data_IF_744964869583
#
_entry.id   IF_744964869583
#
_cell.length_a   1.000
_cell.length_b   1.000
_cell.length_c   1.000
_cell.angle_alpha   90.00
_cell.angle_beta   90.00
_cell.angle_gamma   90.00
#
_symmetry.space_group_name_H-M   'P 1'
#
loop_
_entity.id
_entity.type
_entity.pdbx_description
1 polymer ?
#
# COMPACT_ATOMS: atom_id res chain seq x y z
N UNK A 1 14.44 -6.95 -3.30
CA UNK A 1 15.35 -5.88 -2.88
C UNK A 1 16.76 -5.64 -3.80
N UNK A 2 17.15 -6.51 -3.88
CA UNK A 2 18.71 -6.78 -4.36
C UNK A 2 18.14 -6.86 -6.08
N UNK A 3 17.77 -7.05 -6.89
CA UNK A 3 17.43 -6.93 -8.57
C UNK A 3 17.52 -5.26 -8.40
N UNK A 4 16.27 -4.61 -7.45
CA UNK A 4 16.33 -2.52 -7.90
C UNK A 4 17.53 -2.29 -7.95
N UNK A 5 18.71 -3.05 -6.74
CA UNK A 5 19.69 -2.18 -6.85
C UNK A 5 20.69 -2.50 -7.66
N UNK A 6 20.79 -3.86 -8.20
CA UNK A 6 21.56 -4.04 -9.38
C UNK A 6 20.90 -3.57 -10.43
N UNK A 7 19.48 -3.23 -10.64
CA UNK A 7 19.27 -2.28 -12.20
C UNK A 7 19.34 -0.71 -11.62
N UNK A 8 19.65 -0.28 -10.59
CA UNK A 8 19.80 0.62 -10.44
C UNK A 8 21.30 1.41 -10.27
N UNK A 9 22.30 0.48 -10.14
CA UNK A 9 23.64 0.53 -10.47
C UNK A 9 24.08 0.60 -12.00
N UNK A 10 23.06 0.19 -13.09
CA UNK A 10 22.94 0.26 -14.42
C UNK A 10 22.50 1.51 -14.92
N UNK A 11 22.22 1.99 -14.13
CA UNK A 11 21.17 3.51 -14.76
C UNK A 11 22.21 4.51 -15.37
N UNK A 12 21.93 5.31 -16.03
CA UNK A 12 22.73 6.47 -16.82
C UNK A 12 22.68 7.45 -15.67
N UNK A 13 24.05 8.10 -15.91
CA UNK A 13 24.15 9.34 -15.04
C UNK A 13 23.98 10.49 -15.82
N UNK A 14 23.37 10.93 -16.64
CA UNK A 14 22.70 12.20 -17.26
C UNK A 14 20.86 11.92 -16.06
N UNK A 15 20.65 13.68 -15.76
CA UNK A 15 19.51 13.52 -14.96
C UNK A 15 18.49 13.01 -16.01
N UNK A 16 17.70 13.02 -16.94
CA UNK A 16 17.02 12.58 -17.75
C UNK A 16 16.53 10.97 -17.95
N UNK A 17 17.66 10.41 -18.08
CA UNK A 17 17.71 9.17 -17.90
C UNK A 17 17.25 8.53 -17.24
N UNK A 18 18.26 8.89 -15.71
CA UNK A 18 18.37 8.63 -14.51
C UNK A 18 16.94 9.05 -14.02
N UNK A 19 16.44 9.99 -14.32
CA UNK A 19 14.79 10.09 -14.29
C UNK A 19 13.89 8.74 -14.52
N UNK A 20 14.02 8.65 -16.11
CA UNK A 20 13.21 7.74 -16.73
C UNK A 20 13.79 6.34 -15.91
N UNK A 21 14.51 5.85 -15.62
CA UNK A 21 14.90 5.48 -14.93
C UNK A 21 14.43 4.89 -13.69
N UNK A 22 14.26 5.80 -12.68
CA UNK A 22 13.43 5.94 -11.32
C UNK A 22 12.05 5.16 -11.67
N UNK A 23 11.32 6.10 -12.74
CA UNK A 23 10.03 6.25 -13.42
C UNK A 23 9.74 4.76 -13.42
N UNK A 24 10.50 3.89 -14.56
CA UNK A 24 10.61 2.67 -14.95
C UNK A 24 11.16 1.50 -12.67
N UNK A 25 11.21 1.95 -12.81
CA UNK A 25 11.75 0.99 -11.27
C UNK A 25 10.67 1.03 -10.12
N UNK A 26 9.98 2.51 -10.43
CA UNK A 26 8.62 2.25 -9.56
C UNK A 26 7.24 1.81 -10.28
N UNK A 27 7.65 1.71 -11.31
CA UNK A 27 6.23 0.84 -11.99
C UNK A 27 6.35 -0.21 -11.62
N UNK A 28 7.27 -0.69 -12.03
CA UNK A 28 8.20 -2.25 -11.86
C UNK A 28 7.24 -2.72 -10.38
N UNK A 29 8.43 -1.72 -9.23
CA UNK A 29 7.47 -1.79 -7.76
C UNK A 29 6.46 -2.21 -7.88
N UNK A 30 5.59 -1.17 -7.91
CA UNK A 30 4.44 -1.42 -8.19
C UNK A 30 3.13 -2.36 -8.39
N UNK A 31 3.89 -2.70 -9.69
CA UNK A 31 2.97 -4.08 -10.51
C UNK A 31 3.27 -5.33 -9.39
N UNK A 32 4.50 -5.47 -9.19
CA UNK A 32 4.92 -6.73 -8.51
C UNK A 32 4.34 -6.73 -6.95
N UNK A 33 4.12 -5.40 -6.70
CA UNK A 33 3.48 -5.58 -5.01
C UNK A 33 1.94 -5.77 -5.54
N UNK A 34 0.90 -5.55 -6.75
CA UNK A 34 -0.35 -5.81 -7.17
C UNK A 34 -0.53 -6.84 -8.05
N UNK A 35 0.28 -7.26 -8.99
CA UNK A 35 -0.16 -8.38 -9.53
C UNK A 35 0.40 -9.94 -9.09
N UNK A 36 -0.38 -11.40 -9.35
CA UNK A 36 0.11 -12.48 -8.75
C UNK A 36 1.40 -12.66 -9.42
N UNK A 37 2.00 -12.66 -10.59
CA UNK A 37 3.13 -12.69 -11.20
C UNK A 37 4.93 -13.31 -10.08
N UNK A 38 4.83 -12.91 -8.91
CA UNK A 38 5.74 -13.57 -7.70
C UNK A 38 4.65 -14.26 -6.91
N UNK A 39 3.77 -15.00 -7.02
CA UNK A 39 3.37 -15.67 -6.15
C UNK A 39 3.60 -17.24 -6.07
N UNK A 40 4.67 -17.44 -7.60
CA UNK A 40 5.36 -19.05 -7.72
C UNK A 40 6.25 -18.35 -8.28
N UNK A 41 7.58 -19.37 -8.31
CA UNK A 41 8.84 -19.55 -8.70
C UNK A 41 9.23 -17.94 -8.85
N UNK A 42 9.44 -17.56 -7.83
CA UNK A 42 9.69 -16.10 -7.19
C UNK A 42 11.28 -15.19 -7.89
N UNK A 43 12.32 -16.80 -7.81
CA UNK A 43 13.69 -16.41 -8.74
C UNK A 43 13.86 -16.38 -9.91
N UNK A 44 12.85 -17.17 -10.74
CA UNK A 44 13.01 -17.94 -12.13
C UNK A 44 11.93 -16.22 -12.72
N UNK A 45 10.97 -15.66 -12.05
CA UNK A 45 10.08 -14.24 -12.52
C UNK A 45 10.98 -13.54 -12.16
N UNK A 46 11.97 -12.84 -11.15
CA UNK A 46 12.33 -11.38 -10.82
C UNK A 46 13.64 -11.80 -11.78
N UNK A 47 14.60 -12.77 -12.50
CA UNK A 47 15.42 -13.22 -13.41
C UNK A 47 15.18 -12.55 -14.48
N UNK A 48 13.93 -13.42 -15.24
CA UNK A 48 13.54 -12.66 -16.51
C UNK A 48 12.99 -11.14 -16.10
N UNK A 49 12.61 -10.60 -15.51
CA UNK A 49 12.28 -9.29 -15.69
C UNK A 49 12.99 -8.66 -15.37
N UNK A 50 14.32 -8.74 -14.36
CA UNK A 50 15.65 -7.77 -14.45
C UNK A 50 16.48 -8.04 -15.60
N UNK A 51 16.46 -9.24 -16.65
CA UNK A 51 17.14 -9.53 -17.44
C UNK A 51 16.25 -8.26 -19.07
N UNK A 52 15.39 -8.17 -18.62
CA UNK A 52 14.76 -7.07 -20.04
C UNK A 52 14.73 -5.94 -19.66
N UNK A 53 14.77 -5.33 -17.78
CA UNK A 53 14.87 -4.24 -17.69
C UNK A 53 15.96 -3.42 -17.65
N UNK A 54 17.27 -4.12 -17.72
CA UNK A 54 18.79 -4.11 -17.88
C UNK A 54 18.66 -3.61 -19.26
N UNK A 55 18.52 -4.21 -20.05
CA UNK A 55 18.06 -3.95 -21.02
C UNK A 55 17.45 -2.76 -21.88
N UNK A 56 16.38 -2.01 -21.11
CA UNK A 56 15.70 -1.31 -21.41
C UNK A 56 16.03 -0.08 -20.65
N UNK A 57 16.82 0.04 -19.80
CA UNK A 57 17.56 0.88 -18.95
C UNK A 57 18.68 1.01 -19.74
N UNK A 58 19.48 0.40 -20.36
CA UNK A 58 20.35 0.49 -21.50
C UNK A 58 19.90 0.76 -22.98
N UNK A 59 18.82 1.15 -23.25
CA UNK A 59 18.22 1.51 -24.17
C UNK A 59 18.29 0.40 -25.80
N UNK A 60 18.46 -0.91 -25.30
CA UNK A 60 17.93 -1.68 -25.88
C UNK A 60 16.74 -2.61 -26.14
N UNK A 61 15.87 -2.29 -25.51
CA UNK A 61 14.42 -2.84 -25.38
C UNK A 61 13.44 -2.00 -25.37
N UNK A 62 12.06 -2.22 -25.01
CA UNK A 62 10.99 -1.20 -25.28
C UNK A 62 10.39 -2.32 -23.85
N UNK A 63 9.60 -1.72 -23.05
CA UNK A 63 9.03 -1.87 -22.31
C UNK A 63 8.22 -2.66 -22.31
N UNK A 64 7.53 -2.97 -23.36
CA UNK A 64 6.42 -3.82 -23.70
C UNK A 64 6.54 -5.13 -23.42
N UNK A 65 8.25 -5.41 -23.45
CA UNK A 65 8.80 -6.62 -23.66
C UNK A 65 8.82 -7.03 -21.70
N UNK A 66 8.58 -6.38 -20.98
CA UNK A 66 8.47 -6.70 -19.51
C UNK A 66 7.28 -7.77 -19.15
N UNK A 67 7.89 -8.74 -18.68
CA UNK A 67 6.88 -9.67 -18.48
C UNK A 67 5.75 -9.28 -17.23
N UNK A 68 6.45 -8.52 -16.30
CA UNK A 68 6.11 -8.20 -14.96
C UNK A 68 4.94 -6.78 -15.59
N UNK A 69 4.75 -6.13 -16.61
CA UNK A 69 4.09 -5.19 -17.12
C UNK A 69 3.06 -5.70 -18.42
N UNK A 70 2.76 -7.17 -18.44
CA UNK A 70 2.07 -7.88 -19.12
C UNK A 70 0.58 -8.26 -18.25
N UNK A 71 -0.39 -6.67 -19.22
CA UNK A 71 -1.99 -7.33 -18.38
C UNK A 71 -2.57 -8.14 -18.90
N UNK A 72 -2.49 -8.91 -19.72
CA UNK A 72 -3.33 -10.19 -20.33
C UNK A 72 -2.52 -11.25 -19.22
N UNK A 73 -1.08 -11.27 -19.09
CA UNK A 73 -0.81 -12.37 -18.07
C UNK A 73 -1.02 -12.09 -16.64
N UNK A 74 -0.91 -10.68 -16.22
CA UNK A 74 -0.58 -10.11 -15.02
C UNK A 74 -1.71 -9.09 -14.79
N UNK A 75 -2.61 -9.62 -14.67
CA UNK A 75 -3.78 -8.21 -14.49
C UNK A 75 -3.56 -7.27 -13.33
N UNK A 76 -3.97 -6.12 -12.66
CA UNK A 76 -4.24 -5.80 -11.70
C UNK A 76 -5.82 -6.19 -10.94
N UNK A 77 -5.34 -6.51 -9.85
CA UNK A 77 -6.53 -7.05 -9.21
C UNK A 77 -7.96 -6.40 -9.02
N UNK A 78 -9.22 -6.79 -9.37
CA UNK A 78 -10.56 -6.63 -9.19
C UNK A 78 -11.07 -6.09 -7.62
N UNK A 79 -12.38 -5.24 -8.41
CA UNK A 79 -13.04 -5.05 -7.12
C UNK A 79 -12.83 -6.01 -6.21
N UNK A 80 -13.80 -7.14 -6.41
CA UNK A 80 -13.49 -8.58 -5.92
C UNK A 80 -12.53 -8.61 -4.75
N UNK A 81 -11.15 -9.06 -5.39
CA UNK A 81 -9.80 -9.14 -5.42
C UNK A 81 -9.65 -8.36 -4.19
N UNK A 82 -9.64 -6.56 -4.07
CA UNK A 82 -9.69 -5.97 -3.51
C UNK A 82 -10.20 -6.05 -1.76
N UNK A 83 -12.20 -6.58 -2.12
CA UNK A 83 -12.64 -6.17 -1.24
C UNK A 83 -12.42 -7.29 -0.07
N UNK A 84 -12.13 -8.80 -0.98
CA UNK A 84 -11.75 -9.69 0.01
C UNK A 84 -10.24 -9.69 0.52
N UNK A 85 -9.38 -9.28 0.36
CA UNK A 85 -8.00 -8.60 0.89
C UNK A 85 -8.10 -8.62 2.26
N UNK A 86 -7.25 -9.20 2.82
CA UNK A 86 -7.32 -10.05 4.10
C UNK A 86 -6.62 -9.25 5.29
N UNK A 87 -6.66 -9.48 6.82
CA UNK A 87 -5.22 -7.90 7.28
C UNK A 87 -3.98 -7.90 6.61
N UNK A 88 -3.71 -6.92 6.98
CA UNK A 88 -2.01 -6.76 6.51
C UNK A 88 -0.74 -7.03 7.27
N UNK A 89 -1.06 -7.59 8.57
CA UNK A 89 -0.31 -8.07 9.22
C UNK A 89 0.02 -9.41 8.88
N UNK A 90 -0.79 -10.66 8.01
CA UNK A 90 -0.35 -11.48 7.14
C UNK A 90 0.84 -11.80 6.45
N UNK A 91 1.19 -12.50 6.06
CA UNK A 91 2.21 -12.57 4.87
C UNK A 91 1.23 -12.23 3.47
N UNK A 92 -0.09 -11.78 3.66
CA UNK A 92 -0.67 -11.63 2.16
C UNK A 92 -0.27 -10.42 1.13
N UNK A 93 0.12 -10.57 0.09
CA UNK A 93 0.57 -9.80 -0.82
C UNK A 93 0.18 -8.40 -0.87
N UNK A 94 -1.36 -8.53 -1.35
CA UNK A 94 -2.45 -7.83 -1.98
C UNK A 94 -2.95 -6.88 -0.53
N UNK A 95 -3.19 -7.15 0.65
CA UNK A 95 -3.14 -6.78 1.75
C UNK A 95 -2.28 -5.92 2.16
N UNK A 96 -1.08 -5.94 2.00
CA UNK A 96 0.22 -5.23 2.59
C UNK A 96 0.21 -3.88 1.47
N UNK A 97 0.16 -4.21 -0.13
CA UNK A 97 -0.06 -3.28 -1.23
C UNK A 97 -0.95 -2.48 -0.87
N UNK A 98 -2.22 -2.82 -0.65
CA UNK A 98 -3.02 -1.78 -0.18
C UNK A 98 -2.98 -1.11 0.94
N UNK A 99 -2.32 -1.44 2.16
CA UNK A 99 -1.80 -0.57 2.93
C UNK A 99 -0.50 0.57 2.63
N UNK A 100 0.46 -0.48 1.88
CA UNK A 100 1.37 0.85 1.02
C UNK A 100 0.93 1.73 0.56
N UNK A 101 -0.36 1.94 -0.06
CA UNK A 101 -1.02 2.44 -1.14
C UNK A 101 -1.47 3.62 -0.18
N UNK A 102 -2.13 2.94 1.17
CA UNK A 102 -2.63 4.51 2.00
C UNK A 102 -1.32 4.99 2.73
N UNK A 103 -0.53 4.47 2.58
CA UNK A 103 0.94 5.31 2.96
C UNK A 103 1.77 6.14 1.98
N UNK A 104 1.44 5.67 0.63
CA UNK A 104 1.54 6.56 -0.30
C UNK A 104 0.88 8.11 0.08
N UNK A 105 -0.25 8.31 0.33
CA UNK A 105 -1.47 9.22 0.96
C UNK A 105 -1.22 9.76 1.98
N UNK A 106 0.23 9.50 2.50
CA UNK A 106 0.44 10.27 3.74
C UNK A 106 0.67 9.25 5.48
N UNK A 107 -0.49 8.41 5.08
CA UNK A 107 -1.11 7.24 6.06
C UNK A 107 -1.12 8.67 6.66
N UNK A 108 -1.84 9.63 7.72
CA UNK A 108 -1.95 10.31 8.68
C UNK A 108 -2.87 9.99 9.57
N UNK A 109 -2.04 9.85 10.91
CA UNK A 109 -3.10 9.72 12.10
C UNK A 109 -4.28 10.51 12.23
N UNK A 110 -5.72 10.36 12.19
CA UNK A 110 -6.90 10.55 11.95
C UNK A 110 -7.12 11.60 13.32
N UNK A 111 -6.65 11.24 14.59
CA UNK A 111 -6.87 12.28 15.69
C UNK A 111 -5.58 13.86 15.39
N UNK A 112 -4.20 13.55 15.29
CA UNK A 112 -2.99 14.56 14.90
C UNK A 112 -2.77 14.56 13.57
N UNK A 113 -2.96 14.26 13.00
CA UNK A 113 -2.78 14.06 11.53
C UNK A 113 -1.27 14.06 10.91
N UNK A 114 -0.66 13.58 12.42
CA UNK A 114 1.42 13.43 11.75
C UNK A 114 0.84 12.21 10.73
N UNK A 115 1.31 12.70 9.66
CA UNK A 115 2.12 11.75 8.75
C UNK A 115 2.77 10.51 9.47
N UNK A 116 2.88 9.41 8.29
CA UNK A 116 3.65 7.96 8.90
C UNK A 116 4.65 8.59 7.99
N UNK A 117 5.94 7.87 8.71
CA UNK A 117 7.32 7.97 8.46
C UNK A 117 8.20 7.22 8.29
N UNK A 118 9.46 6.51 7.88
CA UNK A 118 10.54 5.43 8.39
C UNK A 118 10.85 5.53 10.03
N UNK A 119 10.83 6.74 10.64
CA UNK A 119 10.80 6.70 11.96
C UNK A 119 10.01 6.31 13.09
N UNK A 120 8.85 6.79 12.62
CA UNK A 120 7.70 6.26 13.46
C UNK A 120 7.08 4.60 12.88
N UNK A 121 7.10 4.47 11.66
CA UNK A 121 6.68 3.12 11.37
C UNK A 121 5.87 1.96 12.52
N UNK A 122 7.14 1.75 13.35
CA UNK A 122 7.21 0.68 13.86
C UNK A 122 6.55 0.86 15.21
N UNK A 123 6.70 2.27 15.39
CA UNK A 123 5.28 2.59 16.80
C UNK A 123 4.03 2.81 16.44
N UNK A 124 3.37 2.73 15.03
CA UNK A 124 2.37 2.74 14.73
C UNK A 124 1.43 1.43 14.84
N UNK A 125 0.14 1.43 15.08
CA UNK A 125 -0.62 0.50 15.92
C UNK A 125 -1.86 0.13 14.65
N UNK A 126 -1.83 -1.40 14.01
CA UNK A 126 -2.75 -1.62 13.38
C UNK A 126 -4.47 -0.80 14.11
N UNK A 127 -5.56 -0.47 13.67
CA UNK A 127 -6.70 -0.08 13.94
C UNK A 127 -7.49 -1.10 12.47
N UNK A 128 -8.57 -1.34 13.78
CA UNK A 128 -9.67 -1.47 12.95
C UNK A 128 -10.93 -0.45 12.72
N UNK A 129 -10.73 0.10 11.48
CA UNK A 129 -12.25 1.49 11.46
C UNK A 129 -13.34 1.45 12.21
N UNK A 130 -14.10 -0.07 11.73
CA UNK A 130 -15.12 -0.40 12.31
C UNK A 130 -14.79 -1.74 12.81
N UNK A 131 -14.85 -1.70 14.59
CA UNK A 131 -14.33 -2.37 15.16
C UNK A 131 -15.23 -4.02 15.12
N UNK A 132 -14.42 -4.97 15.65
CA UNK A 132 -14.78 -6.30 14.85
C UNK A 132 -16.44 -6.48 15.66
N UNK A 133 -16.66 -6.16 17.06
CA UNK A 133 -18.29 -6.37 17.59
C UNK A 133 -19.17 -5.62 16.76
N UNK A 134 -18.39 -4.61 16.55
CA UNK A 134 -19.46 -3.69 15.96
C UNK A 134 -19.99 -4.06 14.48
N UNK A 135 -19.08 -4.14 13.45
CA UNK A 135 -19.52 -4.56 12.45
C UNK A 135 -19.63 -6.01 12.44
N UNK A 136 -19.83 -6.88 12.90
CA UNK A 136 -20.44 -8.11 13.14
C UNK A 136 -22.20 -7.88 13.44
N UNK A 137 -22.11 -7.12 14.52
CA UNK A 137 -23.38 -6.58 15.06
C UNK A 137 -24.51 -6.30 13.28
N UNK A 138 -23.72 -5.35 12.61
CA UNK A 138 -24.25 -4.57 11.76
C UNK A 138 -24.03 -5.41 10.22
N UNK A 139 -23.50 -6.22 9.72
CA UNK A 139 -23.27 -7.36 9.32
C UNK A 139 -22.27 -8.42 9.28
N UNK A 140 -23.33 -9.44 9.95
CA UNK A 140 -22.55 -10.88 10.16
C UNK A 140 -21.91 -11.74 9.29
N UNK A 141 -21.47 -10.66 8.13
CA UNK A 141 -20.96 -11.86 6.93
C UNK A 141 -19.96 -10.87 6.43
N UNK A 142 -19.52 -9.60 7.34
CA UNK A 142 -18.83 -8.94 6.42
C UNK A 142 -17.28 -9.47 7.13
N UNK A 143 -16.03 -9.39 6.84
CA UNK A 143 -14.78 -9.54 7.33
C UNK A 143 -14.05 -8.09 7.97
N UNK A 144 -14.10 -8.81 9.70
CA UNK A 144 -13.58 -7.39 10.04
C UNK A 144 -11.93 -7.11 9.96
N UNK A 145 -11.36 -8.68 9.39
CA UNK A 145 -10.07 -8.68 8.95
C UNK A 145 -10.03 -8.39 7.06
N UNK A 146 -10.83 -7.21 7.16
CA UNK A 146 -10.37 -7.34 5.62
C UNK A 146 -8.93 -5.84 5.92
N UNK A 147 -7.87 -5.86 4.33
CA UNK A 147 -7.51 -4.36 4.48
C UNK A 147 -8.36 -3.27 4.36
N UNK A 148 -9.09 -2.93 3.90
CA UNK A 148 -10.17 -1.87 3.53
C UNK A 148 -10.95 -1.39 4.98
N UNK A 149 -10.42 -2.56 5.95
CA UNK A 149 -10.88 -2.22 7.51
C UNK A 149 -10.00 -1.57 8.50
N UNK A 150 -8.78 -0.98 7.51
CA UNK A 150 -7.13 -1.28 8.18
C UNK A 150 -6.39 0.01 8.02
N UNK A 151 -6.57 0.50 9.62
CA UNK A 151 -5.82 2.47 9.73
C UNK A 151 -4.43 1.59 10.34
N UNK A 152 -3.65 2.85 10.39
CA UNK A 152 -2.26 2.82 10.93
C UNK A 152 -2.39 4.14 12.03
N UNK A 153 -2.59 4.27 12.95
CA UNK A 153 -2.24 5.13 14.34
C UNK A 153 -1.15 5.05 15.01
N UNK A 154 -0.96 5.97 15.90
CA UNK A 154 -0.27 5.76 17.08
C UNK A 154 -0.80 5.69 18.53
N UNK A 155 -0.19 5.73 18.99
CA UNK A 155 -0.74 4.67 20.70
C UNK A 155 -1.27 5.55 21.75
N UNK A 156 -1.58 6.93 21.16
CA UNK A 156 -2.08 7.37 22.00
C UNK A 156 -3.63 7.61 21.14
N UNK A 157 -3.83 7.74 19.78
CA UNK A 157 -5.09 7.83 19.62
C UNK A 157 -5.77 6.60 19.63
N UNK A 158 -4.91 5.43 19.36
CA UNK A 158 -5.55 4.17 19.96
C UNK A 158 -5.98 3.59 20.95
N UNK A 159 -5.34 4.10 22.07
CA UNK A 159 -6.13 4.45 23.38
C UNK A 159 -7.02 4.96 23.61
N UNK A 160 -7.59 6.33 22.49
CA UNK A 160 -8.36 6.93 22.80
C UNK A 160 -9.73 6.87 22.18
N UNK A 161 -9.60 5.63 21.31
CA UNK A 161 -10.77 5.69 19.94
C UNK A 161 -11.17 3.88 20.46
N UNK A 162 -10.17 3.12 21.19
CA UNK A 162 -10.53 1.77 21.81
C UNK A 162 -11.48 1.35 20.56
N UNK A 163 -12.51 0.76 21.12
CA UNK A 163 -13.44 -0.21 20.30
C UNK A 163 -15.10 0.81 19.90
N UNK A 164 -14.72 2.49 20.11
CA UNK A 164 -15.50 3.22 20.13
C UNK A 164 -16.50 3.09 18.45
N UNK A 165 -18.03 3.26 18.51
CA UNK A 165 -18.46 3.40 17.24
C UNK A 165 -18.09 4.04 16.29
N UNK A 166 -17.32 3.51 14.72
CA UNK A 166 -16.71 4.63 14.00
C UNK A 166 -17.28 5.99 13.96
N UNK A 167 -18.59 6.28 13.67
CA UNK A 167 -19.28 7.84 13.63
C UNK A 167 -18.95 8.36 15.33
N UNK A 168 -19.08 7.53 16.27
CA UNK A 168 -18.93 8.77 17.32
C UNK A 168 -17.74 8.68 17.75
N UNK A 169 -16.20 8.09 17.35
CA UNK A 169 -15.25 8.71 17.47
C UNK A 169 -14.80 9.69 16.24
N UNK A 170 -15.51 9.68 15.51
CA UNK A 170 -15.07 10.65 14.10
C UNK A 170 -15.93 11.86 14.42
N UNK A 171 -17.35 12.03 15.25
CA UNK A 171 -17.70 13.61 15.69
C UNK A 171 -16.98 13.77 16.69
N UNK A 172 -16.29 13.03 17.95
CA UNK A 172 -15.75 13.16 18.55
C UNK A 172 -14.14 14.14 18.58
N UNK A 173 -13.75 13.89 17.78
CA UNK A 173 -12.80 14.35 16.74
C UNK A 173 -12.86 15.61 16.10
N UNK A 174 -14.47 15.50 15.33
CA UNK A 174 -14.73 16.47 14.54
C UNK A 174 -15.01 17.83 15.32
N UNK A 175 -15.78 17.55 16.47
CA UNK A 175 -15.70 18.41 17.86
C UNK A 175 -14.91 19.26 18.68
N UNK A 176 -13.61 18.44 18.50
CA UNK A 176 -12.59 18.76 19.17
C UNK A 176 -11.20 19.26 18.83
N UNK A 177 -11.20 18.75 17.17
CA UNK A 177 -10.88 20.08 16.19
C UNK A 177 -11.12 21.09 15.32
N UNK A 178 -10.36 22.60 15.88
CA UNK A 178 -10.51 23.57 15.00
C UNK A 178 -10.87 23.65 13.40
N UNK A 179 -10.68 22.31 12.76
CA UNK A 179 -10.32 22.73 11.21
C UNK A 179 -12.10 21.80 10.96
N UNK A 180 -12.31 20.96 11.79
CA UNK A 180 -13.66 20.47 11.65
C UNK A 180 -13.68 19.37 10.54
N UNK A 181 -15.19 18.68 10.32
CA UNK A 181 -15.34 17.80 9.21
C UNK A 181 -14.35 17.52 8.00
N UNK A 182 -14.36 18.13 7.10
CA UNK A 182 -13.73 18.85 6.10
C UNK A 182 -11.89 18.14 6.41
N UNK A 183 -11.49 18.42 7.28
CA UNK A 183 -9.85 17.76 7.63
C UNK A 183 -9.98 16.44 8.16
N UNK A 184 -11.08 16.60 8.61
CA UNK A 184 -10.81 14.75 9.12
C UNK A 184 -10.96 13.47 8.13
N UNK A 185 -12.02 14.14 7.02
CA UNK A 185 -12.69 13.67 5.99
C UNK A 185 -11.39 13.58 4.63
N UNK A 186 -10.25 14.68 4.65
CA UNK A 186 -9.22 14.41 4.31
C UNK A 186 -8.27 13.69 4.89
N UNK A 187 -7.86 12.98 6.06
CA UNK A 187 -7.25 12.03 6.87
C UNK A 187 -7.69 10.64 6.18
N UNK A 188 -8.95 10.28 5.99
CA UNK A 188 -8.90 8.83 5.90
C UNK A 188 -9.01 8.42 3.99
#
# INVERSE_FOLDING_TARGET
LAPLIALWVEAPETPNERGNTRILLKKYLWRAFFTERYDRAVPTAILQDYRVLKKIILGKREEIEVPCFDEDEYPLPNVEEIIRSRWPRYKDRLARALLLLTMRGGAEDIKDGASLSLANVQQRHYHHLFPIAWLREKDPDADPNSALNCILINRRTNSEILAKEPIKYLLETCEADDLGESEIRRRL
#
